data_IF_001998474026
#
_entry.id   IF_001998474026
#
_cell.length_a   1.000
_cell.length_b   1.000
_cell.length_c   1.000
_cell.angle_alpha   90.00
_cell.angle_beta   90.00
_cell.angle_gamma   90.00
#
_symmetry.space_group_name_H-M   'P 1'
#
loop_
_entity.id
_entity.type
_entity.pdbx_description
1 polymer ?
#
# COMPACT_ATOMS: atom_id res chain seq x y z
N UNK A 1 4.39 -21.00 -7.55
CA UNK A 1 5.04 -20.26 -6.52
C UNK A 1 5.47 -18.93 -7.18
N UNK A 2 6.04 -18.95 -8.30
CA UNK A 2 6.76 -18.32 -9.45
C UNK A 2 5.49 -16.84 -9.40
N UNK A 3 4.69 -17.16 -9.18
CA UNK A 3 3.65 -15.88 -9.88
C UNK A 3 2.93 -15.19 -8.77
N UNK A 4 2.74 -15.57 -7.54
CA UNK A 4 2.73 -14.89 -6.02
C UNK A 4 4.11 -14.33 -5.59
N UNK A 5 4.94 -14.50 -6.18
CA UNK A 5 6.25 -13.59 -5.91
C UNK A 5 6.54 -12.97 -6.77
N UNK A 6 6.13 -12.36 -8.35
CA UNK A 6 6.07 -11.81 -9.07
C UNK A 6 5.09 -10.82 -8.77
N UNK A 7 3.39 -11.26 -8.16
CA UNK A 7 2.53 -10.55 -7.72
C UNK A 7 3.25 -9.35 -6.43
N UNK A 8 3.71 -10.58 -5.67
CA UNK A 8 4.60 -9.71 -4.55
C UNK A 8 5.49 -8.38 -4.97
N UNK A 9 6.47 -8.49 -6.19
CA UNK A 9 7.56 -7.43 -6.62
C UNK A 9 6.60 -6.63 -7.17
N UNK A 10 5.76 -6.86 -8.10
CA UNK A 10 4.63 -6.01 -8.87
C UNK A 10 3.45 -5.28 -8.18
N UNK A 11 2.93 -5.65 -7.00
CA UNK A 11 1.91 -4.75 -6.88
C UNK A 11 2.58 -2.87 -6.28
N UNK A 12 3.63 -3.23 -4.67
CA UNK A 12 4.06 -2.27 -4.33
C UNK A 12 4.67 -1.28 -5.90
N UNK A 13 4.92 -1.70 -6.63
CA UNK A 13 5.06 -0.64 -7.71
C UNK A 13 3.62 0.62 -7.54
N UNK A 14 2.88 0.11 -7.41
CA UNK A 14 1.28 1.40 -7.42
C UNK A 14 1.93 2.74 -6.33
N UNK A 15 2.58 2.05 -5.64
CA UNK A 15 2.83 3.69 -3.96
C UNK A 15 3.53 3.82 -4.99
N UNK A 16 4.63 3.42 -5.44
CA UNK A 16 5.54 4.34 -5.88
C UNK A 16 5.47 4.98 -6.81
N UNK A 17 4.28 5.05 -7.63
CA UNK A 17 4.05 5.38 -9.10
C UNK A 17 2.56 6.86 -8.16
N UNK A 18 2.33 6.37 -7.15
CA UNK A 18 1.21 7.20 -6.36
C UNK A 18 1.79 8.44 -5.50
N UNK A 19 3.19 8.22 -5.20
CA UNK A 19 3.72 8.98 -4.10
C UNK A 19 4.82 9.88 -5.22
N UNK A 20 5.06 9.18 -6.54
CA UNK A 20 6.15 10.13 -7.81
C UNK A 20 5.12 10.95 -8.15
N UNK A 21 3.36 10.44 -8.72
CA UNK A 21 2.57 11.53 -8.84
C UNK A 21 2.05 12.75 -7.85
N UNK A 22 2.24 12.51 -6.48
CA UNK A 22 1.37 13.74 -5.47
C UNK A 22 2.84 13.96 -4.91
N UNK A 23 4.11 13.50 -5.30
CA UNK A 23 5.59 14.61 -5.41
C UNK A 23 5.28 15.16 -6.48
N UNK A 24 5.12 15.07 -7.09
CA UNK A 24 5.28 16.23 -8.69
C UNK A 24 3.99 17.09 -8.72
N UNK A 25 3.08 16.85 -8.53
CA UNK A 25 1.59 17.42 -8.45
C UNK A 25 1.31 18.36 -7.37
N UNK A 26 1.25 17.73 -6.22
CA UNK A 26 1.11 18.54 -4.86
C UNK A 26 1.75 18.30 -3.98
N UNK A 27 2.86 18.06 -4.04
CA UNK A 27 3.55 17.90 -2.46
C UNK A 27 4.91 18.88 -2.99
N UNK A 28 4.95 20.09 -2.48
CA UNK A 28 6.35 20.69 -2.88
C UNK A 28 7.54 20.68 -1.89
N UNK A 29 8.66 20.61 -3.12
CA UNK A 29 9.75 20.35 -2.49
C UNK A 29 9.66 20.68 -0.93
N UNK A 30 10.20 20.37 0.05
CA UNK A 30 10.63 20.71 1.46
C UNK A 30 11.82 21.88 1.17
N UNK A 31 11.69 23.19 1.84
CA UNK A 31 12.73 23.96 2.21
C UNK A 31 14.36 23.78 2.39
N UNK A 32 14.65 22.85 2.90
CA UNK A 32 16.25 22.23 3.74
C UNK A 32 16.45 21.84 2.25
N UNK A 33 15.89 21.39 1.02
CA UNK A 33 16.85 21.14 -0.19
C UNK A 33 17.15 21.99 -0.83
N UNK A 34 17.36 23.71 -0.22
CA UNK A 34 17.59 24.65 -0.73
C UNK A 34 17.13 24.97 -2.12
N UNK A 35 16.87 26.17 -2.53
CA UNK A 35 16.13 26.88 -3.93
C UNK A 35 16.20 26.22 -5.02
N UNK A 36 17.40 25.57 -4.75
CA UNK A 36 17.99 24.69 -6.03
C UNK A 36 17.59 23.11 -5.72
N UNK A 37 17.20 22.89 -4.91
CA UNK A 37 16.28 21.52 -4.71
C UNK A 37 15.83 20.94 -5.94
N UNK A 38 16.89 20.59 -7.20
CA UNK A 38 16.31 20.07 -7.72
C UNK A 38 15.15 19.09 -8.00
N UNK A 39 14.19 19.38 -9.03
CA UNK A 39 12.67 18.62 -8.53
C UNK A 39 12.74 17.06 -8.99
N UNK A 40 14.20 16.92 -9.95
CA UNK A 40 14.43 15.07 -10.47
C UNK A 40 14.62 14.30 -8.64
N UNK A 41 15.51 15.04 -7.91
CA UNK A 41 15.83 14.26 -6.86
C UNK A 41 14.90 14.33 -5.48
N UNK A 42 13.63 15.31 -5.24
CA UNK A 42 12.59 14.92 -4.94
C UNK A 42 11.90 13.30 -5.12
N UNK A 43 11.43 14.12 -6.28
CA UNK A 43 10.72 12.88 -6.97
C UNK A 43 11.46 11.31 -7.13
N UNK A 44 12.90 11.45 -7.07
CA UNK A 44 13.29 9.87 -6.57
C UNK A 44 13.67 9.83 -5.58
N UNK A 45 13.29 10.84 -4.56
CA UNK A 45 12.75 10.20 -3.58
C UNK A 45 11.87 9.61 -2.92
N UNK A 46 10.88 10.32 -3.38
CA UNK A 46 9.42 10.03 -2.96
C UNK A 46 9.05 8.70 -4.06
N UNK A 47 9.87 8.38 -5.29
CA UNK A 47 9.60 6.98 -5.61
C UNK A 47 10.17 5.73 -5.00
N UNK A 48 11.45 6.15 -3.95
CA UNK A 48 11.82 4.83 -2.81
C UNK A 48 11.61 4.61 -1.79
N UNK A 49 10.87 6.14 -1.87
CA UNK A 49 9.60 5.52 -0.41
C UNK A 49 8.55 5.03 -0.78
N UNK A 50 8.07 5.36 -1.40
CA UNK A 50 6.93 4.85 -2.30
C UNK A 50 7.22 3.26 -2.28
N UNK A 51 8.31 2.76 -3.02
CA UNK A 51 8.85 1.58 -2.84
C UNK A 51 8.74 0.45 -2.10
N UNK A 52 9.76 1.36 -1.10
CA UNK A 52 10.05 0.54 0.18
C UNK A 52 8.74 0.63 0.95
N UNK A 53 7.88 1.81 1.20
CA UNK A 53 6.55 1.53 2.05
C UNK A 53 5.52 0.44 1.56
N UNK A 54 5.35 1.00 -0.29
CA UNK A 54 4.33 -0.52 -0.50
C UNK A 54 5.07 -1.73 -0.33
N UNK A 55 6.78 -2.54 -0.67
CA UNK A 55 7.09 -3.36 -0.35
C UNK A 55 6.83 -3.63 1.42
N UNK A 56 6.92 -3.03 2.38
CA UNK A 56 6.96 -3.19 3.50
C UNK A 56 5.48 -3.49 4.21
N UNK A 57 4.55 -2.77 3.56
CA UNK A 57 3.09 -2.79 3.83
C UNK A 57 2.22 -4.39 2.99
N UNK A 58 2.97 -4.52 2.06
CA UNK A 58 2.86 -5.73 1.43
C UNK A 58 3.19 -6.89 1.82
N UNK A 59 4.42 -7.11 2.57
CA UNK A 59 5.48 -7.84 3.57
C UNK A 59 4.65 -8.15 4.66
N UNK A 60 3.66 -6.91 5.73
CA UNK A 60 3.43 -6.90 6.68
C UNK A 60 1.90 -7.09 6.60
N UNK A 61 1.13 -6.98 5.58
CA UNK A 61 -0.26 -7.17 5.45
C UNK A 61 -0.57 -7.57 4.69
N UNK A 62 -0.20 -7.53 3.68
CA UNK A 62 -0.74 -8.15 1.91
C UNK A 62 -0.57 -9.68 2.02
N UNK A 63 0.64 -10.00 2.57
CA UNK A 63 0.95 -11.92 2.33
C UNK A 63 -0.17 -12.35 3.34
N UNK A 64 -0.06 -11.57 4.38
CA UNK A 64 -0.75 -12.22 5.51
C UNK A 64 -2.04 -12.25 5.63
N UNK A 65 -2.97 -11.60 4.43
CA UNK A 65 -4.05 -11.14 4.07
C UNK A 65 -4.30 -12.12 3.28
N UNK A 66 -2.99 -12.52 2.07
CA UNK A 66 -3.32 -13.01 1.09
C UNK A 66 -3.48 -14.64 1.30
N UNK A 67 -2.68 -14.74 2.47
CA UNK A 67 -2.54 -16.51 2.95
C UNK A 67 -3.86 -16.63 3.99
N UNK A 68 -4.36 -15.78 4.35
CA UNK A 68 -5.21 -15.82 5.35
C UNK A 68 -6.87 -16.10 4.48
N UNK A 69 -6.87 -15.58 2.88
CA UNK A 69 -7.93 -15.02 1.86
C UNK A 69 -8.52 -16.54 1.50
N UNK A 70 -7.15 -17.17 0.99
CA UNK A 70 -6.40 -18.63 0.87
C UNK A 70 -7.31 -19.69 1.40
N UNK A 71 -6.42 -19.44 2.88
CA UNK A 71 -7.00 -20.52 3.55
C UNK A 71 -8.39 -20.38 4.09
N UNK A 72 -9.26 -19.34 4.15
CA UNK A 72 -10.84 -19.70 3.88
C UNK A 72 -11.42 -19.96 2.40
N UNK A 73 -10.73 -20.37 0.93
CA UNK A 73 -11.72 -20.26 0.22
C UNK A 73 -12.10 -18.96 -0.60
N UNK A 74 -11.61 -18.13 -0.19
CA UNK A 74 -11.72 -16.80 -0.66
C UNK A 74 -10.87 -16.42 -2.01
N UNK A 75 -11.24 -16.70 -3.17
CA UNK A 75 -10.41 -16.52 -4.55
C UNK A 75 -10.76 -15.80 -5.14
N UNK A 76 -11.49 -15.41 -5.08
CA UNK A 76 -12.50 -14.35 -6.21
C UNK A 76 -12.08 -12.99 -5.93
N UNK A 77 -11.84 -12.23 -7.22
CA UNK A 77 -11.39 -10.86 -7.11
C UNK A 77 -11.86 -9.39 -6.53
N UNK A 78 -13.25 -10.07 -6.27
CA UNK A 78 -14.04 -8.53 -5.81
C UNK A 78 -13.82 -8.65 -4.02
N UNK A 79 -13.59 -10.02 -3.41
CA UNK A 79 -12.81 -10.12 -1.83
C UNK A 79 -11.30 -9.80 -1.67
N UNK A 80 -10.73 -9.87 -3.01
CA UNK A 80 -9.01 -9.27 -3.04
C UNK A 80 -9.36 -7.76 -3.11
N UNK A 81 -10.22 -6.59 -3.56
CA UNK A 81 -10.17 -5.49 -4.18
C UNK A 81 -10.30 -5.50 -2.53
N UNK A 82 -11.46 -5.23 -2.20
CA UNK A 82 -12.09 -5.13 -1.28
C UNK A 82 -11.13 -5.02 0.09
N UNK A 83 -10.33 -6.67 0.50
CA UNK A 83 -9.52 -6.62 1.76
C UNK A 83 -8.83 -5.94 1.45
N UNK A 84 -7.95 -5.38 0.65
CA UNK A 84 -6.80 -4.87 0.33
C UNK A 84 -7.11 -3.34 0.28
N UNK A 85 -8.48 -2.59 -0.39
CA UNK A 85 -8.83 -1.58 0.32
C UNK A 85 -8.62 -1.44 1.74
N UNK A 86 -9.02 -1.78 2.41
CA UNK A 86 -9.40 -2.28 4.13
C UNK A 86 -8.13 -2.06 4.62
N UNK A 87 -7.10 -2.92 3.89
CA UNK A 87 -5.72 -2.84 4.28
C UNK A 87 -4.87 -1.84 4.08
N UNK A 88 -5.05 -0.81 2.56
CA UNK A 88 -4.83 0.48 2.68
C UNK A 88 -5.16 1.80 3.62
N UNK A 89 -6.52 1.41 3.81
CA UNK A 89 -7.14 2.22 4.91
C UNK A 89 -6.41 2.11 6.25
N UNK A 90 -6.00 0.81 6.88
CA UNK A 90 -5.48 0.29 7.96
C UNK A 90 -4.00 0.99 7.93
N UNK A 91 -3.17 0.66 6.82
CA UNK A 91 -2.03 1.01 6.74
C UNK A 91 -1.85 2.79 6.94
N UNK A 92 -2.50 3.45 6.17
CA UNK A 92 -3.00 4.94 6.61
C UNK A 92 -3.05 5.29 7.72
N UNK A 93 -3.69 4.34 8.56
CA UNK A 93 -4.32 5.05 9.88
C UNK A 93 -3.11 4.41 10.73
N UNK A 94 -2.46 3.25 10.48
CA UNK A 94 -0.95 3.16 11.38
C UNK A 94 0.04 3.91 10.91
N UNK A 95 -0.12 4.70 9.57
CA UNK A 95 1.37 5.50 9.24
C UNK A 95 1.20 6.74 10.66
N UNK A 96 -0.11 7.42 10.56
CA UNK A 96 -1.08 8.72 11.14
C UNK A 96 -0.72 8.52 12.67
N UNK A 97 -1.04 7.45 13.17
CA UNK A 97 -0.72 6.79 14.74
C UNK A 97 0.67 6.52 15.04
N UNK A 98 1.55 6.07 14.27
CA UNK A 98 3.12 5.83 14.19
C UNK A 98 3.55 7.20 14.64
N UNK A 99 3.28 8.31 13.57
CA UNK A 99 3.60 9.73 13.24
C UNK A 99 3.72 10.04 14.97
N UNK A 100 2.65 9.91 16.01
CA UNK A 100 2.26 10.09 16.86
C UNK A 100 2.82 9.48 18.50
N UNK A 101 3.69 8.19 17.67
CA UNK A 101 4.81 7.72 18.92
C UNK A 101 6.06 7.51 18.23
N UNK A 102 6.43 8.35 17.43
CA UNK A 102 7.91 8.89 17.36
C UNK A 102 7.98 10.53 16.93
N UNK A 103 6.97 11.03 16.78
CA UNK A 103 7.59 12.69 16.89
C UNK A 103 7.14 13.14 18.60
N UNK A 104 8.07 13.87 19.55
CA UNK A 104 7.96 14.27 20.36
C UNK A 104 6.83 15.42 20.45
N UNK A 105 6.58 16.47 19.16
CA UNK A 105 5.33 16.62 19.40
C UNK A 105 4.14 16.49 18.95
N UNK A 106 4.11 15.41 18.87
CA UNK A 106 2.54 14.31 18.28
C UNK A 106 2.22 14.10 19.33
N UNK A 107 1.33 14.59 20.37
CA UNK A 107 0.67 13.54 21.30
C UNK A 107 -0.26 12.63 20.29
N UNK A 108 -0.77 11.85 21.32
CA UNK A 108 -2.11 11.03 20.79
C UNK A 108 -3.63 11.98 20.32
N UNK A 109 -3.71 12.58 21.19
CA UNK A 109 -5.32 13.88 21.34
C UNK A 109 -5.04 14.48 19.85
N UNK A 110 -3.76 15.16 19.43
CA UNK A 110 -3.64 15.35 18.38
C UNK A 110 -3.91 14.81 17.47
N UNK A 111 -3.12 13.67 17.38
CA UNK A 111 -3.57 12.61 16.03
C UNK A 111 -4.86 12.47 16.18
N UNK A 112 -5.72 12.09 17.31
CA UNK A 112 -6.90 11.74 16.94
C UNK A 112 -7.62 13.10 15.99
N UNK A 113 -7.58 14.10 16.79
CA UNK A 113 -8.31 15.29 16.14
C UNK A 113 -7.66 15.71 14.78
N UNK A 114 -6.61 15.37 14.78
CA UNK A 114 -6.16 15.42 13.07
C UNK A 114 -6.69 14.69 12.20
N UNK A 115 -7.13 13.10 12.65
CA UNK A 115 -7.58 12.26 11.94
C UNK A 115 -9.20 12.19 11.96
N UNK A 116 -9.82 12.50 12.94
CA UNK A 116 -11.53 13.32 12.83
C UNK A 116 -11.71 14.36 11.97
N UNK A 117 -10.53 15.30 11.86
CA UNK A 117 -10.41 16.25 11.22
C UNK A 117 -11.00 16.31 9.13
N UNK A 118 -9.61 15.21 9.49
CA UNK A 118 -8.96 14.93 7.77
C UNK A 118 -10.53 14.27 7.66
N UNK A 119 -11.12 13.51 8.36
CA UNK A 119 -12.46 12.63 7.46
C UNK A 119 -13.64 13.31 7.89
N UNK A 120 -13.42 14.56 8.17
CA UNK A 120 -14.55 15.18 8.19
C UNK A 120 -14.75 16.12 6.54
N UNK A 121 -13.36 17.38 7.02
CA UNK A 121 -13.07 18.07 5.92
C UNK A 121 -12.13 17.88 4.80
N UNK A 122 -11.75 16.67 4.53
CA UNK A 122 -10.77 16.26 3.48
C UNK A 122 -11.03 14.48 3.27
N UNK A 123 -12.07 14.21 2.90
CA UNK A 123 -12.45 12.62 3.12
C UNK A 123 -12.10 12.21 2.16
N UNK A 124 -11.02 13.05 0.87
CA UNK A 124 -10.49 12.34 -0.43
C UNK A 124 -9.42 11.85 0.34
N UNK A 125 -9.02 12.30 1.42
CA UNK A 125 -7.55 11.54 2.18
C UNK A 125 -7.94 10.07 2.28
N UNK A 126 -8.14 9.29 3.14
CA UNK A 126 -8.63 8.12 3.32
C UNK A 126 -9.22 7.63 2.21
N UNK A 127 -9.66 8.09 1.03
CA UNK A 127 -10.24 7.31 0.20
C UNK A 127 -9.05 6.90 -0.78
N UNK A 128 -8.14 8.19 -1.37
CA UNK A 128 -7.25 7.61 -1.86
C UNK A 128 -6.64 6.61 -1.22
N UNK A 129 -6.40 6.40 -0.12
CA UNK A 129 -5.24 5.58 0.50
C UNK A 129 -6.31 3.66 -0.03
N UNK A 130 -7.44 4.14 0.29
CA UNK A 130 -8.25 2.68 0.01
C UNK A 130 -8.32 2.69 -1.72
N UNK A 131 -8.50 3.36 -2.22
CA UNK A 131 -8.53 3.15 -3.44
C UNK A 131 -6.97 2.73 -4.56
N UNK A 132 -5.71 3.15 -3.46
CA UNK A 132 -4.39 2.87 -3.54
C UNK A 132 -4.09 1.10 -3.36
N UNK A 133 -5.27 0.93 -2.15
CA UNK A 133 -5.16 -0.69 -1.79
C UNK A 133 -5.95 -1.45 -2.70
N UNK A 134 -7.18 -0.96 -2.75
CA UNK A 134 -7.88 -1.80 -4.18
C UNK A 134 -7.41 -1.96 -4.86
N UNK A 135 -5.99 -1.13 -5.70
CA UNK A 135 -5.46 -1.23 -7.19
C UNK A 135 -4.42 -2.69 -6.82
N UNK A 136 -4.11 -1.91 -5.66
CA UNK A 136 -2.38 -3.01 -5.29
C UNK A 136 -3.26 -4.42 -5.61
N UNK A 137 -4.21 -4.63 -4.62
CA UNK A 137 -5.38 -6.12 -4.39
C UNK A 137 -5.49 -6.48 -5.81
N UNK A 138 -6.26 -5.66 -7.22
CA UNK A 138 -6.44 -6.26 -8.01
C UNK A 138 -5.30 -6.66 -8.59
N UNK A 139 -4.17 -6.15 -8.72
CA UNK A 139 -2.82 -6.10 -9.40
C UNK A 139 -2.44 -7.51 -9.01
N UNK A 140 -2.57 -7.59 -7.44
CA UNK A 140 -2.07 -8.82 -6.93
C UNK A 140 -2.75 -9.57 -7.66
N UNK A 141 -4.30 -9.80 -6.92
CA UNK A 141 -5.09 -10.70 -7.70
C UNK A 141 -5.20 -11.46 -8.99
N UNK A 142 -4.84 -10.15 -10.24
CA UNK A 142 -4.52 -10.34 -11.56
C UNK A 142 -3.58 -11.31 -11.83
N UNK A 143 -2.13 -11.30 -11.17
CA UNK A 143 -1.02 -11.69 -11.23
C UNK A 143 -1.18 -13.01 -10.85
N UNK A 144 -1.01 -13.13 -9.63
CA UNK A 144 -1.35 -14.62 -8.69
C UNK A 144 -2.09 -15.02 -8.85
N UNK A 145 -3.49 -14.88 -9.13
CA UNK A 145 -4.56 -15.80 -9.70
C UNK A 145 -5.04 -17.28 -9.11
N UNK A 146 -5.40 -16.32 -7.63
CA UNK A 146 -5.59 -17.41 -6.79
C UNK A 146 -6.66 -18.46 -6.95
N UNK A 147 -7.50 -18.56 -8.31
CA UNK A 147 -8.84 -19.07 -9.06
C UNK A 147 -8.23 -20.29 -9.61
N UNK A 148 -7.07 -20.00 -10.14
CA UNK A 148 -6.55 -21.37 -11.17
C UNK A 148 -6.13 -22.33 -10.43
N UNK A 149 -6.12 -22.68 -9.07
CA UNK A 149 -5.69 -23.93 -8.34
C UNK A 149 -4.69 -23.91 -7.96
N UNK A 150 -3.53 -24.73 -7.74
CA UNK A 150 -2.06 -25.20 -7.44
C UNK A 150 -1.64 -25.44 -8.72
N UNK A 151 -0.45 -25.04 -9.07
CA UNK A 151 0.17 -25.29 -10.28
C UNK A 151 -0.08 -26.97 -10.76
N UNK A 152 -0.21 -27.26 -11.53
CA UNK A 152 -0.21 -28.96 -12.53
C UNK A 152 0.68 -29.70 -12.26
N UNK A 153 1.95 -29.15 -11.88
CA UNK A 153 3.28 -29.57 -11.97
C UNK A 153 3.20 -30.15 -10.43
N UNK A 154 2.18 -29.73 -9.50
CA UNK A 154 2.58 -30.35 -8.21
C UNK A 154 2.00 -31.50 -8.05
N UNK A 155 0.73 -31.34 -8.71
CA UNK A 155 -0.38 -33.03 -8.60
C UNK A 155 0.37 -33.83 -9.26
N UNK A 156 1.40 -33.99 -9.37
CA UNK A 156 2.58 -35.33 -10.37
C UNK A 156 3.21 -35.79 -9.86
N UNK A 157 3.53 -34.99 -8.56
CA UNK A 157 5.06 -35.82 -7.17
C UNK A 157 3.94 -36.51 -6.18
N UNK A 158 2.63 -36.59 -6.08
CA UNK A 158 2.13 -37.55 -5.28
C UNK A 158 1.09 -38.35 -6.12
N UNK A 159 1.72 -39.61 -6.27
CA UNK A 159 1.70 -40.97 -7.20
C UNK A 159 2.45 -41.77 -6.72
#
# INVERSE_FOLDING_TARGET
MTRSILAFLAAPFWSAVFLVVFAHFIWQAPDFLGPDGQRPAWVGMALVIGLAAGSLCMALLGLPAHLALRRHGHTDRTTYVLTFMGLGLLAWLLMFLGAAFFDPFWDLRTTLTMLADTFMSHPIVPLTACLLGGLVGASFWFIARPDQGPDPLLSRTVR
#
